data_IF_876290247391
#
_entry.id   IF_876290247391
#
_cell.length_a   1.000
_cell.length_b   1.000
_cell.length_c   1.000
_cell.angle_alpha   90.00
_cell.angle_beta   90.00
_cell.angle_gamma   90.00
#
_symmetry.space_group_name_H-M   'P 1'
#
loop_
_entity.id
_entity.type
_entity.pdbx_description
1 polymer ?
#
# COMPACT_ATOMS: atom_id res chain seq x y z
N UNK A 1 4.19 -18.03 -7.62
CA UNK A 1 3.24 -17.57 -6.27
C UNK A 1 2.96 -15.87 -6.14
N UNK A 2 1.87 -15.38 -6.00
CA UNK A 2 1.63 -13.81 -5.76
C UNK A 2 2.38 -13.71 -4.25
N UNK A 3 3.01 -12.87 -3.83
CA UNK A 3 3.15 -12.69 -2.40
C UNK A 3 1.79 -12.09 -1.79
N UNK A 4 1.77 -12.34 -0.60
CA UNK A 4 0.28 -12.48 0.55
C UNK A 4 0.73 -10.68 1.28
N UNK A 5 0.07 -10.36 1.47
CA UNK A 5 0.24 -8.98 2.40
C UNK A 5 0.68 -9.73 3.51
N UNK A 6 1.78 -9.30 4.34
CA UNK A 6 2.88 -9.89 5.58
C UNK A 6 2.97 -8.82 6.52
N UNK A 7 3.34 -9.39 8.25
CA UNK A 7 4.21 -8.60 9.02
C UNK A 7 5.88 -8.06 8.11
N UNK A 8 6.47 -8.94 7.50
CA UNK A 8 7.27 -8.52 6.96
C UNK A 8 6.83 -6.91 5.88
N UNK A 9 6.13 -6.74 5.21
CA UNK A 9 5.43 -5.58 4.06
C UNK A 9 4.73 -4.68 5.44
N UNK A 10 4.29 -5.00 6.33
CA UNK A 10 4.34 -3.62 7.18
C UNK A 10 5.08 -3.13 7.87
N UNK A 11 6.00 -3.82 8.03
CA UNK A 11 7.89 -3.61 8.51
C UNK A 11 8.16 -2.87 7.36
N UNK A 12 8.57 -2.77 6.57
CA UNK A 12 8.95 -2.39 5.19
C UNK A 12 8.44 -0.97 4.70
N UNK A 13 7.41 -1.09 4.79
CA UNK A 13 6.47 0.12 4.30
C UNK A 13 6.74 1.39 5.81
N UNK A 14 6.67 0.54 6.88
CA UNK A 14 7.01 1.80 8.01
C UNK A 14 8.02 2.80 7.94
N UNK A 15 9.17 2.22 7.04
CA UNK A 15 10.15 3.36 6.93
C UNK A 15 9.43 4.59 6.25
N UNK A 16 8.32 4.52 5.56
CA UNK A 16 7.50 5.58 4.58
C UNK A 16 6.63 5.82 5.29
N UNK A 17 5.75 6.98 4.91
CA UNK A 17 5.21 7.65 5.92
C UNK A 17 3.52 7.29 5.46
N UNK A 18 3.57 6.69 3.98
CA UNK A 18 2.38 6.14 3.17
C UNK A 18 3.01 5.47 2.06
N UNK A 19 2.38 4.08 2.33
CA UNK A 19 2.79 3.43 1.11
C UNK A 19 0.82 2.33 0.62
N UNK A 20 1.13 2.22 -0.79
CA UNK A 20 -0.48 1.49 -1.01
C UNK A 20 0.20 0.60 -2.20
N UNK A 21 -0.03 -0.70 -1.63
CA UNK A 21 0.25 -2.21 -2.32
C UNK A 21 -0.49 -2.78 -3.17
N UNK A 22 -0.96 -2.60 -4.53
CA UNK A 22 -1.75 -3.45 -5.00
C UNK A 22 -1.25 -5.38 -4.58
N UNK A 23 -2.36 -5.81 -4.45
CA UNK A 23 -1.93 -7.29 -4.85
C UNK A 23 -3.16 -8.04 -5.62
N UNK A 24 -2.30 -9.32 -6.22
CA UNK A 24 -3.95 -10.17 -6.81
C UNK A 24 -3.64 -11.77 -6.61
N UNK A 25 -4.95 -12.20 -6.06
CA UNK A 25 -5.17 -13.96 -5.60
C UNK A 25 -5.99 -14.42 -6.94
N UNK A 26 -5.94 -15.76 -6.79
CA UNK A 26 -6.40 -16.74 -7.34
C UNK A 26 -6.78 -17.20 -6.64
N UNK A 27 -7.83 -18.03 -6.24
CA UNK A 27 -8.37 -19.21 -5.09
C UNK A 27 -9.15 -20.08 -6.55
N UNK A 28 -8.31 -21.07 -6.70
CA UNK A 28 -8.70 -22.12 -7.65
C UNK A 28 -9.57 -23.17 -7.75
N UNK A 29 -10.01 -23.36 -6.59
CA UNK A 29 -11.28 -24.17 -6.34
C UNK A 29 -11.30 -24.28 -4.86
N UNK A 30 -12.86 -22.93 -4.79
CA UNK A 30 -13.16 -22.91 -3.14
C UNK A 30 -14.81 -23.92 -3.47
N UNK A 31 -14.27 -24.98 -2.54
CA UNK A 31 -15.43 -26.09 -2.28
C UNK A 31 -16.11 -25.53 -1.05
N UNK A 32 -17.60 -26.48 -1.41
CA UNK A 32 -19.02 -25.90 -0.74
C UNK A 32 -18.75 -25.94 0.55
N UNK A 33 -18.95 -24.99 1.36
CA UNK A 33 -18.58 -24.69 2.82
C UNK A 33 -17.54 -24.21 3.05
N UNK A 34 -16.77 -24.01 2.35
CA UNK A 34 -15.20 -23.97 2.30
C UNK A 34 -15.20 -22.67 2.54
N UNK A 35 -13.82 -21.98 3.53
CA UNK A 35 -13.16 -20.02 3.39
C UNK A 35 -11.88 -20.38 3.27
N UNK A 36 -11.37 -19.57 2.53
CA UNK A 36 -9.94 -19.78 2.04
C UNK A 36 -9.26 -18.38 2.42
N UNK A 37 -8.48 -18.25 3.31
CA UNK A 37 -8.12 -17.03 3.90
C UNK A 37 -6.98 -16.21 2.66
N UNK A 38 -6.92 -15.20 2.41
CA UNK A 38 -5.92 -14.50 1.35
C UNK A 38 -5.08 -14.33 2.30
N UNK A 39 -4.62 -13.65 3.36
CA UNK A 39 -4.37 -13.22 4.41
C UNK A 39 -4.80 -12.55 5.80
N UNK A 40 -3.75 -13.19 6.48
CA UNK A 40 -4.39 -12.53 8.20
C UNK A 40 -2.83 -12.28 8.54
N UNK A 41 -2.97 -11.02 8.73
CA UNK A 41 -1.87 -10.55 9.47
C UNK A 41 -2.46 -10.33 11.21
N UNK A 42 -1.59 -10.19 11.84
CA UNK A 42 -2.12 -9.79 13.54
C UNK A 42 -0.26 -9.34 14.32
N UNK A 43 -0.62 -8.40 15.65
CA UNK A 43 0.16 -8.70 16.16
C UNK A 43 1.09 -7.03 16.03
N UNK A 44 1.26 -6.66 14.93
CA UNK A 44 2.39 -5.91 14.18
C UNK A 44 2.05 -4.23 15.38
N UNK A 45 1.47 -4.19 16.37
CA UNK A 45 1.81 -2.72 17.45
C UNK A 45 1.65 -3.67 18.72
N UNK A 46 2.20 -4.50 18.75
CA UNK A 46 2.04 -5.32 19.82
C UNK A 46 3.18 -4.16 20.77
N UNK A 47 2.80 -4.30 22.49
CA UNK A 47 3.63 -3.67 23.30
C UNK A 47 4.85 -3.67 23.02
N UNK A 48 5.45 -4.44 23.19
CA UNK A 48 6.95 -5.07 23.23
C UNK A 48 7.42 -4.69 21.87
N UNK A 49 7.20 -4.34 20.55
CA UNK A 49 7.93 -3.77 19.34
C UNK A 49 6.37 -3.12 18.32
N UNK A 50 6.19 -1.85 19.49
CA UNK A 50 5.22 -1.12 18.62
C UNK A 50 5.92 -1.08 16.99
N UNK A 51 5.84 -1.26 15.76
CA UNK A 51 5.53 -1.09 14.23
C UNK A 51 5.33 0.75 14.44
N UNK A 52 4.07 1.45 14.93
CA UNK A 52 4.02 2.40 15.07
C UNK A 52 3.00 2.67 13.80
N UNK A 53 2.44 1.84 13.42
CA UNK A 53 1.63 1.60 11.88
C UNK A 53 0.07 1.47 12.00
N UNK A 54 -0.51 2.38 10.93
CA UNK A 54 -2.26 2.03 10.59
C UNK A 54 -2.21 1.00 9.67
N UNK A 55 -2.69 0.12 9.55
CA UNK A 55 -3.10 -0.58 8.08
C UNK A 55 -4.47 -0.90 7.54
N UNK A 56 -4.98 0.12 6.72
CA UNK A 56 -6.51 -0.15 6.28
C UNK A 56 -6.16 -1.06 4.65
N UNK A 57 -7.29 -2.05 4.49
CA UNK A 57 -7.47 -2.44 3.28
C UNK A 57 -8.39 -1.41 2.58
N UNK A 58 -7.92 -0.95 1.33
CA UNK A 58 -8.72 0.16 0.77
C UNK A 58 -9.70 0.20 -0.18
N UNK A 59 -9.25 -0.91 -1.25
CA UNK A 59 -9.98 -1.16 -1.71
C UNK A 59 -10.02 -2.65 -2.30
N UNK A 60 -11.05 -4.00 -2.49
CA UNK A 60 -11.08 -4.79 -3.28
C UNK A 60 -12.19 -5.46 -4.66
N UNK A 61 -11.35 -5.38 -5.70
CA UNK A 61 -11.97 -6.33 -6.80
C UNK A 61 -11.76 -7.42 -6.68
N UNK A 62 -13.16 -7.88 -6.99
CA UNK A 62 -13.44 -9.33 -7.00
C UNK A 62 -14.25 -9.58 -8.01
N UNK A 63 -14.34 -11.20 -8.65
CA UNK A 63 -15.08 -11.87 -10.40
C UNK A 63 -16.35 -12.21 -9.70
N UNK A 64 -17.35 -11.47 -9.92
CA UNK A 64 -18.81 -11.58 -9.11
C UNK A 64 -19.35 -13.21 -9.39
N UNK A 65 -19.32 -13.52 -8.27
CA UNK A 65 -20.26 -14.93 -8.09
C UNK A 65 -21.38 -14.95 -6.80
N UNK A 66 -22.42 -15.30 -7.53
CA UNK A 66 -23.65 -15.61 -7.05
C UNK A 66 -23.63 -16.21 -5.70
N UNK A 67 -23.49 -15.79 -4.31
CA UNK A 67 -23.57 -16.55 -2.96
C UNK A 67 -22.35 -16.80 -2.43
N UNK A 68 -21.34 -16.23 -2.79
CA UNK A 68 -19.68 -15.96 -2.49
C UNK A 68 -19.68 -14.65 -1.32
N UNK A 69 -19.00 -14.65 -0.94
CA UNK A 69 -19.07 -13.87 0.52
C UNK A 69 -17.36 -13.22 0.25
N UNK A 70 -16.90 -12.34 0.65
CA UNK A 70 -16.24 -11.73 0.93
C UNK A 70 -15.92 -11.33 2.79
N UNK A 71 -14.99 -11.64 3.66
CA UNK A 71 -15.00 -11.42 4.65
C UNK A 71 -14.12 -10.87 5.47
N UNK A 72 -13.75 -9.32 6.00
CA UNK A 72 -13.32 -8.34 6.50
C UNK A 72 -12.95 -8.34 7.86
N UNK A 73 -11.88 -8.76 8.44
CA UNK A 73 -11.83 -8.62 10.03
C UNK A 73 -10.75 -7.21 9.84
N UNK A 74 -10.94 -6.18 10.55
CA UNK A 74 -10.12 -5.25 11.08
C UNK A 74 -10.30 -5.11 12.61
N UNK A 75 -9.31 -5.15 13.23
CA UNK A 75 -9.43 -5.43 15.08
C UNK A 75 -10.62 -6.08 15.25
N UNK A 76 -11.38 -5.25 15.82
CA UNK A 76 -12.79 -5.80 16.73
C UNK A 76 -14.40 -5.42 15.73
N UNK A 77 -13.50 -5.33 14.37
CA UNK A 77 -14.94 -5.14 13.25
C UNK A 77 -15.17 -5.88 12.61
N UNK A 78 -15.78 -6.30 11.83
CA UNK A 78 -16.36 -7.63 10.63
C UNK A 78 -17.17 -6.61 9.99
N UNK A 79 -16.61 -7.07 8.42
CA UNK A 79 -17.38 -6.02 7.12
C UNK A 79 -17.39 -8.03 6.28
N UNK A 80 -18.65 -7.79 6.00
CA UNK A 80 -18.97 -9.13 5.06
C UNK A 80 -19.70 -8.08 3.41
N UNK A 81 -19.52 -8.89 2.54
CA UNK A 81 -19.43 -8.50 1.48
C UNK A 81 -19.65 -9.38 0.46
N UNK A 82 -21.40 -9.22 -0.25
CA UNK A 82 -21.29 -10.62 -1.41
C UNK A 82 -21.15 -9.97 -2.79
N UNK A 83 -20.26 -11.56 -3.09
CA UNK A 83 -19.43 -11.18 -4.43
C UNK A 83 -20.23 -11.29 -5.85
N UNK A 84 -21.24 -11.35 -5.82
CA UNK A 84 -22.24 -10.93 -6.71
C UNK A 84 -22.69 -9.65 -6.98
N UNK A 85 -22.25 -8.70 -6.14
CA UNK A 85 -22.70 -6.98 -6.13
C UNK A 85 -21.67 -6.28 -6.76
N UNK A 86 -20.23 -7.37 -6.60
CA UNK A 86 -18.71 -6.71 -7.37
C UNK A 86 -19.60 -6.28 -8.69
N UNK A 87 -18.13 -5.24 -9.26
CA UNK A 87 -18.66 -4.83 -10.65
C UNK A 87 -17.73 -6.13 -11.40
N UNK A 88 -18.03 -6.05 -12.54
CA UNK A 88 -16.97 -6.96 -13.59
C UNK A 88 -15.46 -6.58 -13.45
N UNK A 89 -14.95 -7.21 -14.30
CA UNK A 89 -13.80 -6.98 -14.89
C UNK A 89 -12.66 -6.47 -13.41
N UNK A 90 -12.74 -6.43 -12.59
CA UNK A 90 -12.26 -6.69 -11.30
C UNK A 90 -12.43 -5.35 -10.49
N UNK A 91 -12.81 -4.43 -11.37
CA UNK A 91 -13.05 -3.16 -10.84
C UNK A 91 -13.29 -3.08 -9.21
N UNK A 92 -12.10 -2.49 -9.13
CA UNK A 92 -11.95 -1.80 -7.40
C UNK A 92 -12.77 -1.07 -6.67
N UNK A 93 -13.75 -1.76 -5.89
CA UNK A 93 -14.51 -0.69 -4.31
C UNK A 93 -13.55 -0.92 -3.64
N UNK A 94 -14.31 0.65 -2.84
CA UNK A 94 -13.46 0.68 -1.28
C UNK A 94 -14.29 0.03 -0.22
N UNK A 95 -13.83 -0.01 0.36
CA UNK A 95 -14.10 -1.16 1.77
C UNK A 95 -13.33 0.00 3.21
N UNK A 96 -12.40 0.33 3.21
CA UNK A 96 -12.22 1.37 3.67
C UNK A 96 -11.81 0.58 5.31
N UNK A 97 -11.63 -0.55 5.57
CA UNK A 97 -11.51 -1.51 6.48
C UNK A 97 -10.00 -1.47 7.08
N UNK A 98 -9.68 -0.19 8.02
CA UNK A 98 -8.19 -0.22 9.06
C UNK A 98 -8.31 -0.67 10.32
N UNK A 99 -7.26 -1.01 10.42
CA UNK A 99 -7.13 -1.31 11.84
C UNK A 99 -5.81 -1.27 12.56
N UNK A 100 -5.23 -1.25 13.85
CA UNK A 100 -3.92 -0.98 14.37
C UNK A 100 -3.34 -2.16 14.85
N UNK A 101 -3.89 -3.47 14.72
CA UNK A 101 -3.40 -4.85 15.59
C UNK A 101 -3.56 -5.80 13.94
N UNK A 102 -5.02 -5.93 14.16
CA UNK A 102 -5.13 -7.23 13.01
C UNK A 102 -5.92 -6.94 11.96
N UNK A 103 -5.68 -7.38 11.09
CA UNK A 103 -6.52 -7.37 9.22
C UNK A 103 -6.46 -8.76 8.69
N UNK A 104 -7.20 -9.08 8.25
CA UNK A 104 -7.33 -10.35 7.78
C UNK A 104 -8.68 -10.17 6.70
N UNK A 105 -8.42 -11.10 5.28
CA UNK A 105 -9.02 -11.26 4.37
C UNK A 105 -9.07 -12.54 3.79
N UNK A 106 -10.76 -12.57 4.46
CA UNK A 106 -11.38 -14.87 3.55
C UNK A 106 -12.35 -14.23 2.76
N UNK A 107 -12.51 -15.53 1.86
CA UNK A 107 -13.22 -15.41 0.74
C UNK A 107 -14.21 -16.76 1.22
N UNK A 108 -15.09 -16.93 1.44
CA UNK A 108 -16.08 -17.73 2.04
C UNK A 108 -16.88 -18.32 0.83
N UNK A 109 -17.38 -19.75 0.68
CA UNK A 109 -18.24 -20.32 -0.12
C UNK A 109 -19.54 -20.81 0.44
N UNK A 110 -20.57 -20.23 1.28
CA UNK A 110 -22.05 -20.88 1.80
C UNK A 110 -22.48 -21.56 0.53
N UNK A 111 -22.41 -21.82 -0.37
CA UNK A 111 -22.89 -22.47 -1.41
C UNK A 111 -22.99 -24.41 -1.38
N UNK A 112 -23.95 -25.26 -1.77
CA UNK A 112 -23.63 -26.73 -1.94
C UNK A 112 -22.67 -26.40 -3.73
N UNK A 113 -22.52 -25.90 -4.09
CA UNK A 113 -21.34 -26.09 -5.15
C UNK A 113 -19.69 -25.63 -5.20
N UNK A 114 -18.98 -25.91 -5.79
CA UNK A 114 -17.90 -25.40 -5.51
C UNK A 114 -17.33 -24.57 -6.57
N UNK A 115 -17.05 -23.40 -6.36
CA UNK A 115 -16.50 -22.13 -7.39
C UNK A 115 -14.75 -22.46 -7.78
N UNK A 116 -15.17 -22.85 -9.15
CA UNK A 116 -13.93 -22.77 -10.02
C UNK A 116 -13.27 -21.08 -10.21
N UNK A 117 -11.94 -20.97 -10.05
CA UNK A 117 -11.32 -19.75 -10.66
C UNK A 117 -12.30 -18.47 -9.86
N UNK A 118 -11.69 -18.13 -8.63
CA UNK A 118 -12.00 -16.89 -8.22
C UNK A 118 -10.92 -16.15 -8.03
N UNK A 119 -11.14 -14.75 -8.78
CA UNK A 119 -10.07 -13.98 -8.93
C UNK A 119 -10.38 -12.47 -8.18
N UNK A 120 -9.49 -12.14 -7.23
CA UNK A 120 -9.18 -10.89 -6.74
C UNK A 120 -7.90 -10.12 -6.66
N UNK A 121 -8.32 -8.83 -6.69
CA UNK A 121 -7.25 -7.32 -6.26
C UNK A 121 -7.86 -6.71 -5.14
N UNK A 122 -6.99 -6.58 -4.41
CA UNK A 122 -6.93 -5.45 -3.52
C UNK A 122 -5.40 -4.92 -2.95
N UNK A 123 -5.67 -3.24 -2.62
CA UNK A 123 -5.06 -2.45 -2.17
C UNK A 123 -4.97 -2.48 -0.85
N UNK A 124 -3.60 -2.35 0.11
CA UNK A 124 -3.34 -2.23 1.43
C UNK A 124 -2.58 -0.79 1.40
N UNK A 125 -3.42 -0.26 2.23
CA UNK A 125 -2.50 1.20 2.52
C UNK A 125 -1.89 1.08 3.87
N UNK A 126 -0.45 1.21 3.92
CA UNK A 126 0.30 1.69 5.55
C UNK A 126 0.55 2.82 5.82
N UNK A 127 0.02 3.35 6.44
CA UNK A 127 0.53 4.52 7.27
C UNK A 127 1.30 4.17 8.36
N UNK A 128 2.94 4.95 8.41
CA UNK A 128 3.59 5.11 9.58
C UNK A 128 2.33 6.09 10.36
N UNK A 129 2.29 5.69 11.65
CA UNK A 129 1.20 6.41 12.32
C UNK A 129 1.33 7.43 13.18
N UNK A 130 1.04 9.07 12.16
CA UNK A 130 0.77 9.95 13.12
C UNK A 130 0.57 10.41 14.21
N UNK A 131 0.66 10.87 15.06
CA UNK A 131 -0.21 11.15 16.10
C UNK A 131 -1.33 12.05 15.84
N UNK A 132 -1.21 12.15 14.71
CA UNK A 132 -3.43 12.48 14.30
C UNK A 132 -3.79 11.93 13.72
N UNK A 133 -2.92 10.73 13.02
CA UNK A 133 -3.68 9.30 12.88
C UNK A 133 -4.46 8.63 14.25
N UNK A 134 -3.39 8.05 14.98
CA UNK A 134 -4.13 7.71 16.30
C UNK A 134 -4.90 8.58 16.69
N UNK A 135 -5.53 9.69 16.82
CA UNK A 135 -6.34 10.49 17.39
C UNK A 135 -7.36 10.49 16.78
N UNK A 136 -7.28 10.44 14.88
CA UNK A 136 -8.86 10.45 14.65
C UNK A 136 -8.98 8.97 14.37
N UNK A 137 -8.44 7.49 14.36
CA UNK A 137 -8.84 6.53 14.58
C UNK A 137 -8.68 5.23 15.87
N UNK A 138 -8.62 6.05 16.18
CA UNK A 138 -8.96 5.86 18.54
C UNK A 138 -7.69 5.37 18.26
N UNK A 139 -6.39 5.37 18.17
CA UNK A 139 -5.30 4.23 18.22
C UNK A 139 -4.50 4.95 19.84
N UNK A 140 -3.92 3.92 19.62
CA UNK A 140 -3.50 3.93 21.33
C UNK A 140 -1.98 4.98 21.17
N UNK A 141 -2.14 6.34 22.02
CA UNK A 141 -1.44 7.42 22.36
C UNK A 141 -0.14 6.59 23.13
N UNK A 142 0.99 6.57 23.05
CA UNK A 142 2.71 6.18 23.50
C UNK A 142 2.62 7.47 24.32
N UNK A 143 4.13 7.60 25.66
CA UNK A 143 4.30 8.61 25.88
C UNK A 143 5.06 9.94 25.46
N UNK A 144 5.23 9.43 24.20
CA UNK A 144 6.21 10.22 23.41
C UNK A 144 4.92 10.71 22.34
N UNK A 145 4.18 10.48 21.91
CA UNK A 145 2.60 11.23 21.40
C UNK A 145 2.24 11.99 22.03
N UNK A 146 2.10 11.46 23.93
CA UNK A 146 1.51 12.34 24.39
C UNK A 146 2.48 13.69 24.84
N UNK A 147 3.72 13.83 24.97
CA UNK A 147 5.10 14.71 24.27
C UNK A 147 4.58 15.65 23.25
N UNK A 148 4.32 15.43 22.16
CA UNK A 148 4.15 15.92 21.13
C UNK A 148 3.05 16.75 21.04
N UNK A 149 1.86 15.97 21.82
CA UNK A 149 0.27 16.51 21.74
C UNK A 149 0.50 18.09 23.18
N UNK A 150 1.21 17.76 23.74
CA UNK A 150 1.65 18.95 24.64
C UNK A 150 2.47 20.15 24.42
N UNK A 151 3.17 19.38 23.31
CA UNK A 151 4.40 20.30 22.93
C UNK A 151 3.23 21.16 21.37
N UNK A 152 2.17 20.91 21.79
CA UNK A 152 0.81 21.32 20.18
C UNK A 152 0.08 22.07 20.78
N UNK A 153 -0.02 22.08 22.37
CA UNK A 153 -0.89 22.59 23.27
C UNK A 153 -2.60 21.98 23.35
N UNK A 154 -2.08 20.25 23.09
CA UNK A 154 -3.44 19.38 22.78
C UNK A 154 -3.69 19.37 24.11
N UNK A 155 -3.95 19.47 25.08
CA UNK A 155 -4.41 19.24 26.71
C UNK A 155 -5.49 17.83 26.94
N UNK A 156 -6.07 18.07 25.64
CA UNK A 156 -7.66 17.19 26.04
C UNK A 156 -8.03 16.46 24.37
N UNK A 157 -7.11 15.55 24.33
CA UNK A 157 -7.01 14.17 22.99
C UNK A 157 -8.55 13.87 22.69
N UNK A 158 -9.25 13.64 23.45
CA UNK A 158 -11.03 13.63 23.24
C UNK A 158 -11.69 14.12 22.81
N UNK A 159 -11.36 15.39 23.28
CA UNK A 159 -12.37 16.51 22.43
C UNK A 159 -12.04 16.30 20.92
N UNK A 160 -11.19 16.17 20.20
CA UNK A 160 -11.07 15.90 18.58
C UNK A 160 -11.95 15.22 18.13
N UNK A 161 -12.02 13.39 19.00
CA UNK A 161 -12.94 12.48 18.34
C UNK A 161 -14.33 13.17 18.46
N UNK A 162 -14.67 13.75 19.15
CA UNK A 162 -16.16 14.52 19.49
C UNK A 162 -16.92 15.52 18.44
N UNK A 163 -15.37 16.38 18.28
CA UNK A 163 -15.90 17.85 17.49
C UNK A 163 -16.56 17.55 15.90
N UNK A 164 -16.55 16.41 15.61
CA UNK A 164 -17.20 16.40 14.03
C UNK A 164 -16.70 16.92 13.06
N UNK A 165 -15.38 17.19 12.54
CA UNK A 165 -14.48 17.66 11.57
C UNK A 165 -14.47 16.48 10.73
N UNK A 166 -14.59 16.59 9.25
CA UNK A 166 -14.55 15.73 8.39
C UNK A 166 -12.56 15.57 8.61
N UNK A 167 -12.49 13.76 8.72
CA UNK A 167 -11.69 13.55 8.78
C UNK A 167 -10.48 14.25 8.05
N UNK A 168 -8.91 14.55 8.43
CA UNK A 168 -8.57 15.28 7.09
C UNK A 168 -7.79 14.29 6.10
N UNK A 169 -7.65 14.74 5.12
CA UNK A 169 -7.33 13.34 4.45
C UNK A 169 -6.34 13.79 4.01
N UNK A 170 -5.49 12.93 4.78
CA UNK A 170 -4.12 12.50 5.16
C UNK A 170 -3.64 12.56 4.21
N UNK A 171 -3.86 11.01 3.19
CA UNK A 171 -3.57 10.31 2.30
C UNK A 171 -3.42 11.05 1.09
N UNK A 172 -4.58 12.23 0.82
CA UNK A 172 -4.79 13.43 -0.15
C UNK A 172 -3.87 14.33 -0.19
N UNK A 173 -3.45 14.80 1.12
CA UNK A 173 -2.58 15.92 1.49
C UNK A 173 -1.13 15.19 1.61
N UNK A 174 -0.97 13.89 1.51
CA UNK A 174 0.76 12.99 1.38
C UNK A 174 0.89 13.21 -0.27
N UNK A 175 -0.16 12.84 -0.94
CA UNK A 175 -0.29 12.42 -2.29
C UNK A 175 -0.22 13.96 -3.15
N UNK A 176 -1.09 15.39 -2.78
CA UNK A 176 -0.57 16.46 -3.58
C UNK A 176 0.12 17.12 -2.60
N UNK A 177 1.35 16.66 -1.85
CA UNK A 177 2.58 17.17 -1.53
C UNK A 177 3.41 16.49 -2.06
N UNK A 178 3.59 15.48 -2.75
CA UNK A 178 4.36 14.81 -3.45
C UNK A 178 4.05 15.22 -5.10
N UNK A 179 2.99 15.53 -5.33
CA UNK A 179 2.71 15.78 -7.26
C UNK A 179 3.11 17.07 -6.74
N UNK A 180 3.07 17.92 -5.69
CA UNK A 180 3.49 19.54 -6.34
C UNK A 180 4.99 19.55 -6.13
N UNK A 181 6.23 18.83 -6.21
CA UNK A 181 6.89 18.36 -5.72
C UNK A 181 7.68 17.86 -6.95
N UNK A 182 7.25 17.18 -7.57
CA UNK A 182 7.37 16.54 -9.12
C UNK A 182 8.80 17.92 -10.31
N UNK A 183 9.83 16.48 -10.18
CA UNK A 183 11.13 17.53 -10.57
C UNK A 183 10.82 17.12 -12.24
N UNK A 184 9.69 15.84 -12.94
CA UNK A 184 9.75 15.63 -14.32
C UNK A 184 8.27 15.26 -14.25
N UNK A 185 7.82 15.69 -15.76
CA UNK A 185 6.77 14.88 -15.83
C UNK A 185 6.63 13.52 -16.11
N UNK A 186 5.20 13.07 -15.63
CA UNK A 186 5.44 11.80 -14.96
C UNK A 186 4.74 11.11 -16.81
N UNK A 187 6.00 10.46 -17.54
CA UNK A 187 5.49 9.36 -18.54
C UNK A 187 5.37 8.28 -18.38
N UNK A 188 4.12 7.95 -18.72
CA UNK A 188 3.65 6.79 -18.80
C UNK A 188 4.88 5.51 -19.23
N UNK A 189 5.35 4.88 -19.25
CA UNK A 189 6.47 3.92 -19.35
C UNK A 189 5.92 2.62 -20.15
N UNK A 190 5.51 2.37 -21.31
CA UNK A 190 4.65 1.86 -22.27
C UNK A 190 6.12 0.83 -22.50
N UNK A 191 6.36 -0.39 -22.34
CA UNK A 191 7.29 -1.07 -22.48
C UNK A 191 6.48 -2.36 -23.55
N UNK A 192 6.92 -3.33 -24.30
CA UNK A 192 6.85 -4.30 -25.23
C UNK A 192 7.71 -5.44 -24.70
N UNK A 193 7.42 -6.71 -23.92
CA UNK A 193 8.59 -7.08 -23.23
C UNK A 193 8.16 -8.79 -24.12
N UNK A 194 9.61 -9.61 -24.80
CA UNK A 194 9.51 -10.91 -24.99
C UNK A 194 9.73 -11.72 -23.57
N UNK A 195 9.11 -12.93 -23.34
CA UNK A 195 9.97 -13.85 -21.98
C UNK A 195 9.23 -15.09 -22.68
N UNK A 196 10.60 -15.76 -22.08
CA UNK A 196 10.39 -17.12 -22.55
C UNK A 196 9.37 -18.04 -21.44
N UNK A 197 9.19 -19.06 -21.09
CA UNK A 197 8.82 -20.13 -20.14
C UNK A 197 9.87 -20.19 -19.02
N UNK A 198 9.83 -19.99 -18.04
CA UNK A 198 10.21 -20.04 -16.63
C UNK A 198 11.64 -19.21 -16.57
N UNK A 199 11.92 -18.33 -17.98
CA UNK A 199 12.66 -17.13 -17.87
C UNK A 199 11.97 -15.45 -16.63
N UNK A 200 12.90 -15.11 -16.11
CA UNK A 200 12.38 -13.31 -16.03
C UNK A 200 13.37 -12.30 -16.60
N UNK A 201 12.44 -11.27 -17.49
CA UNK A 201 13.03 -10.29 -17.81
C UNK A 201 13.22 -9.37 -17.34
N UNK A 202 14.34 -8.53 -17.28
CA UNK A 202 14.54 -7.11 -16.11
C UNK A 202 14.39 -6.07 -17.11
N UNK A 203 13.20 -4.69 -16.43
CA UNK A 203 13.31 -3.57 -17.02
C UNK A 203 14.82 -3.07 -16.39
N UNK A 204 14.81 -2.24 -17.46
CA UNK A 204 16.30 -1.42 -16.49
C UNK A 204 15.96 -0.52 -15.44
N UNK A 205 17.29 -0.75 -14.35
CA UNK A 205 16.27 0.30 -13.16
C UNK A 205 16.09 1.54 -13.28
N UNK A 206 15.04 2.27 -12.65
CA UNK A 206 15.18 3.63 -12.31
C UNK A 206 15.74 3.66 -11.30
N UNK A 207 16.98 5.03 -11.33
CA UNK A 207 17.52 5.43 -10.20
C UNK A 207 17.29 6.92 -9.78
N UNK A 208 16.88 6.78 -8.50
CA UNK A 208 16.52 8.69 -7.91
C UNK A 208 18.51 9.07 -7.94
N UNK A 209 18.36 10.88 -7.98
CA UNK A 209 18.77 11.39 -8.35
C UNK A 209 19.49 11.85 -6.77
N UNK A 210 20.35 12.62 -6.63
CA UNK A 210 20.59 13.06 -5.56
C UNK A 210 19.60 14.04 -5.21
N UNK A 211 18.84 14.06 -3.55
CA UNK A 211 17.93 14.85 -3.26
C UNK A 211 16.36 14.67 -3.76
N UNK A 212 16.63 13.49 -4.19
CA UNK A 212 15.06 13.27 -5.04
C UNK A 212 14.78 11.62 -4.31
N UNK A 213 13.71 10.98 -4.50
CA UNK A 213 13.04 10.07 -4.05
C UNK A 213 12.23 9.63 -5.32
N UNK A 214 12.08 8.34 -5.42
CA UNK A 214 11.25 7.72 -6.86
C UNK A 214 9.70 7.40 -6.08
N UNK A 215 8.47 7.59 -7.08
CA UNK A 215 7.40 7.27 -6.42
C UNK A 215 6.38 6.06 -7.74
N UNK A 216 6.37 5.04 -7.76
CA UNK A 216 5.67 4.13 -8.27
C UNK A 216 3.97 4.14 -7.76
N UNK A 217 3.07 4.96 -8.90
CA UNK A 217 2.25 5.23 -8.61
C UNK A 217 0.78 4.36 -9.43
N UNK A 218 1.39 3.45 -10.34
CA UNK A 218 0.71 2.73 -11.21
C UNK A 218 1.44 1.64 -12.07
N UNK A 219 0.84 0.11 -12.13
CA UNK A 219 0.96 -0.58 -12.65
C UNK A 219 0.35 -1.29 -13.45
N UNK A 220 0.48 -1.59 -14.77
CA UNK A 220 -0.04 -2.70 -15.37
C UNK A 220 0.70 -3.87 -16.39
N UNK A 221 0.45 -4.79 -16.78
CA UNK A 221 0.57 -5.60 -17.64
C UNK A 221 -0.28 -6.61 -18.20
N UNK A 222 -0.30 -6.71 -19.53
CA UNK A 222 -1.25 -7.04 -20.51
C UNK A 222 -0.85 -8.58 -20.55
N UNK A 223 -1.54 -9.59 -20.10
CA UNK A 223 -1.27 -10.79 -20.73
C UNK A 223 -2.54 -12.03 -20.26
N UNK A 224 -2.40 -13.55 -20.71
CA UNK A 224 -3.83 -14.08 -20.87
C UNK A 224 -3.02 -15.10 -19.32
N UNK A 225 -4.19 -15.37 -18.31
CA UNK A 225 -4.52 -15.83 -17.56
C UNK A 225 -3.27 -17.28 -17.58
N UNK A 226 -3.43 -17.88 -18.94
CA UNK A 226 -2.64 -19.24 -18.89
C UNK A 226 -1.58 -18.97 -19.23
N UNK A 227 -0.50 -17.84 -19.40
CA UNK A 227 0.44 -17.39 -19.64
C UNK A 227 1.40 -17.59 -18.03
N UNK A 228 0.35 -17.39 -17.45
CA UNK A 228 1.13 -17.28 -15.68
C UNK A 228 1.84 -15.94 -15.54
N UNK A 229 1.92 -15.07 -16.29
CA UNK A 229 2.44 -13.36 -16.43
C UNK A 229 2.60 -12.84 -14.94
N UNK A 230 3.56 -13.00 -14.23
CA UNK A 230 3.79 -12.53 -13.15
C UNK A 230 4.65 -10.86 -12.91
N UNK A 231 4.36 -9.43 -12.58
CA UNK A 231 5.21 -8.75 -12.75
C UNK A 231 5.30 -8.40 -11.11
N UNK A 232 7.06 -8.43 -11.18
CA UNK A 232 7.59 -8.23 -9.57
C UNK A 232 8.46 -6.76 -9.72
N UNK A 233 8.13 -6.13 -8.45
CA UNK A 233 8.72 -5.05 -8.32
C UNK A 233 9.98 -4.87 -7.11
N UNK A 234 10.65 -4.62 -7.39
CA UNK A 234 12.23 -4.60 -6.64
C UNK A 234 12.11 -2.98 -5.94
N UNK A 235 12.38 -2.35 -4.89
CA UNK A 235 12.22 -1.34 -4.18
C UNK A 235 13.39 -1.31 -3.26
N UNK A 236 14.56 -0.41 -3.89
CA UNK A 236 15.79 -0.20 -2.98
C UNK A 236 16.10 -1.76 -2.69
N UNK A 237 17.02 -2.20 -1.61
CA UNK A 237 16.91 -3.36 -0.95
C UNK A 237 16.24 -4.50 -0.37
N UNK A 238 15.00 -3.90 -1.56
CA UNK A 238 13.17 -5.09 -0.93
C UNK A 238 13.29 -5.29 -2.39
N UNK A 239 13.58 -7.23 -2.33
CA UNK A 239 13.12 -7.69 -3.42
C UNK A 239 11.66 -7.79 -3.23
N UNK A 240 10.78 -7.91 -4.42
CA UNK A 240 9.71 -8.71 -4.34
C UNK A 240 8.76 -8.15 -3.47
N UNK A 241 9.38 -6.52 -3.30
CA UNK A 241 8.31 -5.54 -2.79
C UNK A 241 6.72 -6.06 -3.45
N UNK A 242 6.55 -5.60 -4.30
CA UNK A 242 5.70 -5.71 -4.81
C UNK A 242 5.32 -7.09 -5.92
N UNK A 243 4.39 -7.84 -5.59
CA UNK A 243 4.08 -9.26 -6.14
C UNK A 243 2.43 -9.06 -7.12
N UNK A 244 2.72 -8.43 -8.35
CA UNK A 244 0.91 -8.92 -8.94
C UNK A 244 1.15 -10.19 -10.60
N UNK A 245 0.19 -10.62 -10.43
CA UNK A 245 -0.16 -11.23 -11.62
C UNK A 245 -0.59 -10.38 -12.96
N UNK A 246 -0.33 -11.08 -14.25
CA UNK A 246 -1.00 -9.95 -15.12
C UNK A 246 -2.46 -9.94 -15.66
N UNK A 247 -2.74 -10.67 -15.68
CA UNK A 247 -5.10 -11.45 -15.44
C UNK A 247 -5.84 -10.59 -15.15
N UNK A 248 -5.50 -9.73 -14.28
CA UNK A 248 -6.35 -8.91 -13.54
C UNK A 248 -6.22 -7.29 -13.83
N UNK A 249 -4.79 -7.08 -14.79
CA UNK A 249 -5.04 -5.94 -15.06
C UNK A 249 -4.46 -5.41 -16.31
N UNK A 250 -5.72 -5.03 -16.85
CA UNK A 250 -5.73 -4.21 -18.80
C UNK A 250 -4.55 -3.37 -18.77
N UNK A 251 -3.40 -3.65 -19.42
CA UNK A 251 -2.96 -2.14 -19.85
C UNK A 251 -3.76 -1.21 -19.67
N UNK A 252 -5.45 -1.43 -20.36
CA UNK A 252 -5.86 0.16 -20.31
C UNK A 252 -6.46 0.51 -18.69
N UNK A 253 -6.44 -0.41 -17.83
CA UNK A 253 -6.45 -0.57 -16.28
C UNK A 253 -5.96 -1.07 -15.56
N UNK A 254 -4.82 0.60 -15.23
CA UNK A 254 -3.56 0.00 -14.52
C UNK A 254 -3.93 -0.11 -13.11
N UNK A 255 -3.50 -0.51 -12.40
CA UNK A 255 -3.63 -0.49 -10.66
C UNK A 255 -2.94 0.52 -10.12
N UNK A 256 -3.72 1.35 -9.12
CA UNK A 256 -3.15 2.55 -8.84
C UNK A 256 -2.53 1.94 -6.97
N UNK A 257 -1.19 2.76 -6.88
CA UNK A 257 -0.33 2.28 -5.83
C UNK A 257 0.04 3.25 -5.61
N UNK A 258 1.33 3.33 -4.47
CA UNK A 258 1.99 4.49 -3.91
C UNK A 258 3.34 3.91 -3.30
N UNK A 259 4.22 3.46 -3.92
CA UNK A 259 5.26 2.59 -3.54
C UNK A 259 6.13 3.42 -4.08
N UNK A 260 7.01 4.78 -2.46
CA UNK A 260 7.91 5.56 -2.20
C UNK A 260 9.85 4.31 -2.76
N UNK A 261 10.49 4.82 -3.05
CA UNK A 261 11.62 4.24 -3.26
C UNK A 261 13.04 5.72 -2.89
N UNK A 262 13.98 5.41 -2.08
CA UNK A 262 14.63 6.19 -1.67
C UNK A 262 15.84 6.26 -3.19
N UNK A 263 15.89 5.10 -3.16
CA UNK A 263 17.47 4.72 -4.67
C UNK A 263 17.09 4.07 -5.38
N UNK A 264 16.23 3.15 -5.88
CA UNK A 264 16.03 2.30 -6.75
C UNK A 264 14.62 1.79 -7.05
N UNK A 265 14.13 1.67 -8.23
CA UNK A 265 13.01 0.75 -8.28
C UNK A 265 12.92 -0.14 -9.49
N UNK A 266 13.07 -1.38 -9.44
CA UNK A 266 13.75 -2.41 -10.46
C UNK A 266 12.25 -3.33 -10.90
N UNK A 267 12.08 -3.27 -12.19
CA UNK A 267 10.93 -3.99 -12.54
C UNK A 267 10.90 -5.65 -13.30
N UNK A 268 10.71 -6.37 -12.79
CA UNK A 268 11.08 -8.15 -13.54
C UNK A 268 9.55 -8.34 -13.69
N UNK A 269 9.66 -9.14 -14.82
CA UNK A 269 8.76 -9.75 -15.63
C UNK A 269 8.80 -11.19 -15.84
N UNK A 270 7.84 -12.08 -15.36
CA UNK A 270 8.21 -13.40 -15.62
C UNK A 270 6.74 -14.51 -16.24
N UNK A 271 7.18 -15.54 -16.64
CA UNK A 271 5.71 -15.86 -17.12
C UNK A 271 6.47 -17.59 -17.24
N UNK A 272 5.14 -18.25 -16.75
CA UNK A 272 5.24 -19.74 -16.80
C UNK A 272 5.03 -20.61 -18.15
N UNK A 273 4.55 -19.96 -19.08
CA UNK A 273 4.38 -20.30 -20.58
C UNK A 273 4.88 -19.03 -21.23
N UNK A 274 5.26 -19.63 -22.17
CA UNK A 274 5.85 -18.33 -23.49
C UNK A 274 4.78 -17.93 -24.10
N UNK A 275 4.49 -16.89 -23.89
CA UNK A 275 3.56 -15.62 -24.66
C UNK A 275 3.35 -15.86 -25.70
N UNK A 276 2.27 -15.79 -26.48
CA UNK A 276 2.01 -15.58 -27.81
C UNK A 276 2.28 -14.13 -28.37
N UNK A 277 2.47 -13.28 -27.99
CA UNK A 277 3.40 -12.17 -28.51
C UNK A 277 3.55 -11.25 -27.00
N UNK A 278 4.61 -10.21 -27.49
CA UNK A 278 5.11 -9.62 -26.58
C UNK A 278 4.33 -8.59 -25.75
N UNK A 279 4.52 -9.21 -24.09
CA UNK A 279 4.22 -8.66 -23.40
C UNK A 279 3.93 -6.85 -23.20
N UNK A 280 2.77 -6.13 -22.96
CA UNK A 280 2.74 -5.20 -22.63
C UNK A 280 2.72 -4.67 -20.78
N UNK A 281 3.57 -3.60 -20.88
CA UNK A 281 4.27 -3.84 -19.68
C UNK A 281 3.73 -1.70 -19.22
N UNK A 282 3.10 -1.54 -18.13
CA UNK A 282 3.16 0.12 -18.03
C UNK A 282 3.14 0.01 -16.93
N UNK A 283 4.01 1.45 -16.27
CA UNK A 283 4.70 1.33 -15.43
C UNK A 283 4.60 3.61 -15.17
N UNK A 284 3.97 3.99 -13.80
CA UNK A 284 4.26 5.28 -13.15
C UNK A 284 4.83 5.44 -12.50
N UNK A 285 5.88 6.15 -13.36
CA UNK A 285 7.14 6.32 -12.22
C UNK A 285 7.44 7.53 -12.14
N UNK A 286 7.03 8.53 -10.86
CA UNK A 286 7.52 10.31 -10.50
C UNK A 286 9.04 9.78 -9.82
N UNK A 287 9.62 11.19 -10.41
CA UNK A 287 10.64 11.98 -9.48
C UNK A 287 10.41 13.02 -8.53
N UNK A 288 10.38 12.39 -7.42
CA UNK A 288 9.94 13.75 -6.34
C UNK A 288 11.63 14.37 -5.50
N UNK A 289 11.29 15.84 -5.52
CA UNK A 289 12.58 16.40 -5.16
C UNK A 289 12.29 16.09 -3.48
N UNK A 290 12.92 15.65 -2.58
CA UNK A 290 13.02 15.72 -1.36
C UNK A 290 13.16 17.60 -0.54
N UNK A 291 12.15 17.61 0.32
CA UNK A 291 13.28 18.55 1.12
C UNK A 291 12.91 18.25 2.44
N UNK A 292 13.96 19.15 3.34
CA UNK A 292 13.73 18.93 4.90
C UNK A 292 12.40 18.19 5.57
N UNK A 293 11.74 18.44 4.93
CA UNK A 293 10.39 18.48 5.71
C UNK A 293 10.01 16.41 5.28
N UNK A 294 10.41 16.36 4.06
CA UNK A 294 10.34 14.53 3.65
C UNK A 294 11.38 13.83 3.84
N UNK A 295 12.63 14.63 3.98
CA UNK A 295 13.59 13.53 4.51
C UNK A 295 13.31 13.75 5.98
N UNK A 296 12.95 14.25 6.67
CA UNK A 296 12.65 14.55 8.01
C UNK A 296 11.46 12.99 8.52
N UNK A 297 10.31 13.30 7.50
CA UNK A 297 8.97 12.28 7.33
C UNK A 297 9.48 10.57 7.72
N UNK A 298 10.55 10.75 6.38
CA UNK A 298 11.17 9.52 5.59
C UNK A 298 12.38 8.83 6.96
N UNK A 299 12.59 9.71 8.20
CA UNK A 299 13.16 9.08 9.04
C UNK A 299 15.02 9.52 8.58
N UNK A 300 15.10 10.14 7.61
CA UNK A 300 16.65 10.27 6.63
C UNK A 300 17.35 11.72 7.58
N UNK A 301 16.47 12.55 8.15
CA UNK A 301 16.69 13.69 8.93
C UNK A 301 16.53 13.46 10.35
N UNK A 302 17.40 13.40 11.66
CA UNK A 302 17.32 13.25 12.66
C UNK A 302 16.85 15.18 13.39
N UNK A 303 16.52 14.69 14.68
CA UNK A 303 16.28 15.94 15.50
C UNK A 303 17.56 16.66 15.42
N UNK A 304 18.49 16.58 15.49
CA UNK A 304 20.07 17.28 15.94
C UNK A 304 20.19 18.04 14.88
N UNK A 305 20.56 17.09 13.23
CA UNK A 305 20.66 17.72 12.39
C UNK A 305 19.40 18.28 11.65
N UNK A 306 18.12 18.64 11.82
CA UNK A 306 17.23 19.81 11.94
C UNK A 306 17.85 21.19 12.79
N UNK A 307 17.72 20.62 14.09
CA UNK A 307 18.26 21.85 15.20
C UNK A 307 19.75 22.29 14.48
N UNK A 308 20.73 21.62 14.26
CA UNK A 308 22.13 22.24 13.43
C UNK A 308 21.52 23.11 12.20
N UNK A 309 20.56 22.79 11.47
CA UNK A 309 20.01 23.64 10.06
C UNK A 309 19.04 24.61 10.31
N UNK A 310 18.68 24.81 11.33
CA UNK A 310 17.34 25.42 11.62
C UNK A 310 17.44 26.14 13.25
N UNK A 311 18.40 25.73 13.84
CA UNK A 311 18.38 26.12 15.06
C UNK A 311 17.45 25.19 15.96
N UNK A 312 18.24 25.22 17.53
CA UNK A 312 17.48 24.63 17.96
C UNK A 312 15.46 24.62 18.74
N UNK A 313 15.25 26.14 18.25
CA UNK A 313 13.98 26.10 18.89
C UNK A 313 12.93 25.73 17.24
N UNK A 314 13.63 26.01 16.15
CA UNK A 314 13.07 25.81 15.20
C UNK A 314 13.43 24.64 14.52
N UNK A 315 13.89 23.85 14.74
CA UNK A 315 14.37 22.55 14.37
C UNK A 315 13.46 21.50 15.56
N UNK A 316 13.37 21.95 16.35
CA UNK A 316 12.16 21.12 17.53
C UNK A 316 11.02 21.23 17.09
N UNK A 317 10.77 22.13 16.69
CA UNK A 317 8.93 23.42 16.15
C UNK A 317 8.93 21.80 15.16
N UNK A 318 9.82 21.83 13.80
CA UNK A 318 9.57 21.54 12.54
C UNK A 318 9.10 20.25 12.82
N UNK A 319 11.03 19.35 13.75
CA UNK A 319 10.83 17.86 13.81
C UNK A 319 9.16 17.15 14.82
N UNK A 320 8.89 18.06 15.73
CA UNK A 320 8.04 17.76 16.65
C UNK A 320 6.56 17.71 15.71
N UNK A 321 6.44 18.59 14.75
CA UNK A 321 5.11 19.68 13.41
C UNK A 321 4.82 17.70 12.46
N UNK A 322 6.10 17.55 12.37
CA UNK A 322 6.50 16.48 11.33
C UNK A 322 5.80 15.10 11.71
N UNK A 323 6.49 14.70 13.04
CA UNK A 323 6.28 14.03 14.05
C UNK A 323 4.43 13.62 14.50
N UNK A 324 3.93 14.48 14.67
CA UNK A 324 2.60 14.87 14.78
C UNK A 324 1.41 14.79 13.19
N UNK A 325 2.24 14.86 12.42
CA UNK A 325 1.61 14.98 11.36
C UNK A 325 0.60 16.06 10.59
N UNK A 326 1.28 16.88 11.09
CA UNK A 326 0.47 19.04 11.11
C UNK A 326 1.38 19.34 9.81
N UNK A 327 2.68 19.14 9.50
CA UNK A 327 3.72 19.47 8.63
C UNK A 327 3.46 18.74 7.37
#
# INVERSE_FOLDING_TARGET
MASNFGAGTIKDAAKYWLEQIPYTVQVNNLAAGASEPLFAVRNWNNPANPAGVYVELTAVGASPWPGAQLVIRADSAQQRYDLATFPANLQPVSVGAGAFDQLSVQVTNPTQTTIPALYLTYVVTVWRDPVAMKLLRGGRLTSQDQQVLRMLGVQNPSLFIGRGHVPLNIDGIIRTSVDNRQVAVNRPYGLMTTIQAGQQTTIPAYLAAANQMLVLRSIAVGANPEDGVTLTVDRDNDPGHVVVNAWPGDVDHPMACFVPALETITVHVSATQVPSAAIPVQLGIQRVALSELWTTRLGQTSLAELQQALGTSAGQQVYSRVEAGVL
#
